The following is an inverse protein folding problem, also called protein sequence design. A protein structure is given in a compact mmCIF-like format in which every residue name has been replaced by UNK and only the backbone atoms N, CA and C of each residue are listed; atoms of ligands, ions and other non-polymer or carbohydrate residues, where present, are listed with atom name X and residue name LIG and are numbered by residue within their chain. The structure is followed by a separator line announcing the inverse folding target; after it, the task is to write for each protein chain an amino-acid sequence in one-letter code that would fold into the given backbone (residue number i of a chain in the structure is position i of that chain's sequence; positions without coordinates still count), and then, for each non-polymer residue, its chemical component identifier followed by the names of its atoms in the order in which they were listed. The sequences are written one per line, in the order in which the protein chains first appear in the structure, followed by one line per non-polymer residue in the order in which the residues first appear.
data_IF_935108312030
#
_entry.id   IF_935108312030
#
_cell.length_a   1.000
_cell.length_b   1.000
_cell.length_c   1.000
_cell.angle_alpha   90.00
_cell.angle_beta   90.00
_cell.angle_gamma   90.00
#
_symmetry.space_group_name_H-M   'P 1'
#
loop_
_entity.id
_entity.type
_entity.pdbx_description
1 polymer ?
#
# COMPACT_ATOMS: atom_id res chain seq x y z
N UNK A 1 20.95 -48.37 -29.70
CA UNK A 1 20.07 -46.57 -29.08
C UNK A 1 19.02 -46.75 -27.60
N UNK A 2 19.40 -47.95 -26.95
CA UNK A 2 18.89 -47.89 -25.31
C UNK A 2 19.91 -46.70 -23.78
N UNK A 3 21.13 -47.42 -24.51
CA UNK A 3 21.94 -46.47 -23.36
C UNK A 3 22.01 -45.17 -22.84
N UNK A 4 21.77 -44.36 -24.57
CA UNK A 4 21.88 -42.70 -24.12
C UNK A 4 20.30 -42.67 -23.92
N UNK A 5 19.20 -43.02 -23.50
CA UNK A 5 18.37 -42.90 -23.35
C UNK A 5 18.05 -43.09 -21.57
N UNK A 6 18.79 -43.87 -21.20
CA UNK A 6 19.08 -44.28 -19.70
C UNK A 6 20.38 -43.72 -19.13
N UNK A 7 21.17 -42.61 -19.99
CA UNK A 7 22.30 -41.57 -19.69
C UNK A 7 21.50 -40.07 -19.44
N UNK A 8 20.53 -39.97 -20.09
CA UNK A 8 19.65 -38.56 -20.48
C UNK A 8 18.96 -38.80 -19.49
N UNK A 9 18.24 -39.75 -19.30
CA UNK A 9 17.14 -39.78 -17.96
C UNK A 9 17.55 -39.87 -16.99
N UNK A 10 19.16 -40.63 -16.23
CA UNK A 10 20.10 -40.64 -14.98
C UNK A 10 20.13 -38.50 -14.93
N UNK A 11 21.14 -38.32 -15.58
CA UNK A 11 21.32 -36.75 -15.97
C UNK A 11 20.11 -35.87 -15.85
N UNK A 12 19.31 -35.74 -16.95
CA UNK A 12 18.02 -34.71 -16.72
C UNK A 12 16.85 -35.21 -16.71
N UNK A 13 16.75 -35.89 -16.59
CA UNK A 13 14.76 -36.37 -16.15
C UNK A 13 14.43 -37.07 -14.70
N UNK A 14 15.76 -38.01 -14.30
CA UNK A 14 15.32 -39.15 -12.75
C UNK A 14 14.88 -37.62 -12.05
N UNK A 15 13.57 -37.94 -11.69
CA UNK A 15 13.10 -37.17 -10.18
C UNK A 15 14.28 -37.33 -9.08
N UNK A 16 14.88 -38.12 -8.44
CA UNK A 16 15.55 -38.53 -7.43
C UNK A 16 16.94 -38.27 -8.19
N UNK A 17 17.20 -37.58 -9.35
CA UNK A 17 19.08 -36.88 -9.13
C UNK A 17 19.25 -35.80 -8.24
N UNK A 18 20.13 -35.83 -7.73
CA UNK A 18 20.75 -34.56 -7.27
C UNK A 18 20.97 -33.73 -7.61
N UNK A 19 19.97 -32.35 -7.17
CA UNK A 19 19.89 -30.76 -7.72
C UNK A 19 20.18 -30.22 -7.00
N UNK A 20 20.81 -28.88 -6.97
CA UNK A 20 21.32 -28.00 -5.75
C UNK A 20 20.37 -26.61 -5.78
N UNK A 21 20.36 -26.36 -4.41
CA UNK A 21 19.01 -24.83 -4.49
C UNK A 21 19.68 -23.84 -5.03
N UNK A 22 19.47 -23.17 -5.99
CA UNK A 22 19.90 -21.65 -6.57
C UNK A 22 19.96 -20.84 -5.70
N UNK A 23 19.43 -21.10 -4.11
CA UNK A 23 19.69 -19.46 -3.22
C UNK A 23 20.11 -19.86 -2.14
N UNK A 24 20.19 -21.28 -1.63
CA UNK A 24 21.61 -21.83 -0.34
C UNK A 24 22.56 -22.86 -1.12
N UNK A 25 23.04 -23.33 -2.39
CA UNK A 25 22.85 -24.53 -2.75
C UNK A 25 23.00 -25.39 -1.47
N UNK A 26 22.53 -26.05 -0.96
CA UNK A 26 22.05 -27.42 -0.46
C UNK A 26 21.40 -28.40 -1.47
N UNK A 27 22.01 -29.83 -1.57
CA UNK A 27 21.87 -30.52 -2.40
C UNK A 27 20.59 -31.59 -2.05
N UNK A 28 19.61 -31.66 -2.73
CA UNK A 28 18.73 -32.51 -3.02
C UNK A 28 18.28 -33.27 -4.17
N UNK A 29 17.21 -34.22 -3.85
CA UNK A 29 16.25 -35.02 -5.09
C UNK A 29 15.75 -33.78 -5.64
N UNK A 30 15.88 -33.74 -7.12
CA UNK A 30 14.66 -32.74 -7.94
C UNK A 30 13.46 -32.90 -7.41
N UNK A 31 12.78 -33.82 -7.22
CA UNK A 31 11.36 -33.78 -6.55
C UNK A 31 10.98 -32.95 -5.79
N UNK A 32 12.29 -32.73 -4.72
CA UNK A 32 11.47 -32.10 -3.39
C UNK A 32 12.28 -30.72 -3.70
N UNK A 33 13.17 -30.12 -4.60
CA UNK A 33 13.46 -29.19 -5.42
C UNK A 33 12.84 -27.77 -4.95
N UNK A 34 11.49 -27.71 -5.95
CA UNK A 34 10.72 -26.59 -6.36
C UNK A 34 9.81 -26.06 -5.25
N UNK A 35 9.59 -27.54 -4.10
CA UNK A 35 9.01 -26.68 -2.66
C UNK A 35 9.97 -26.33 -2.17
N UNK A 36 11.39 -26.73 -1.68
CA UNK A 36 12.54 -26.51 -1.25
C UNK A 36 12.63 -24.83 -1.44
N UNK A 37 12.76 -24.54 -2.76
CA UNK A 37 12.99 -23.21 -3.55
C UNK A 37 12.23 -21.96 -3.27
N UNK A 38 10.78 -22.21 -2.89
CA UNK A 38 9.90 -21.46 -2.47
C UNK A 38 10.06 -21.21 -1.14
N UNK A 39 9.79 -21.99 -0.14
CA UNK A 39 10.43 -21.83 0.91
C UNK A 39 11.81 -20.67 1.08
N UNK A 40 12.49 -21.43 0.80
CA UNK A 40 13.88 -20.89 1.34
C UNK A 40 14.44 -19.79 0.06
N UNK A 41 13.70 -19.62 -1.28
CA UNK A 41 13.81 -18.25 -2.03
C UNK A 41 13.25 -17.10 -1.07
N UNK A 42 12.35 -17.01 -0.52
CA UNK A 42 11.45 -16.22 0.39
C UNK A 42 12.45 -15.78 2.11
N UNK A 43 13.46 -16.71 2.52
CA UNK A 43 13.82 -16.57 3.19
C UNK A 43 14.79 -15.46 3.10
N UNK A 44 15.06 -14.31 4.18
CA UNK A 44 15.95 -13.23 3.99
C UNK A 44 17.15 -12.98 4.45
N UNK A 45 17.60 -12.22 4.40
CA UNK A 45 19.43 -12.06 4.64
C UNK A 45 19.60 -10.18 4.88
N UNK A 46 20.44 -10.15 5.90
CA UNK A 46 20.85 -8.84 6.11
C UNK A 46 22.02 -8.43 4.98
N UNK A 47 21.65 -6.93 4.15
CA UNK A 47 22.80 -6.88 3.12
C UNK A 47 23.65 -5.58 3.97
N UNK A 48 24.64 -5.98 4.58
CA UNK A 48 25.60 -5.12 5.21
C UNK A 48 25.89 -3.74 4.91
N UNK A 49 25.67 -3.58 3.83
CA UNK A 49 26.06 -2.22 2.86
C UNK A 49 25.18 -1.45 3.18
N UNK A 50 23.64 -1.79 3.35
CA UNK A 50 22.19 -0.71 3.38
C UNK A 50 21.28 -1.59 4.38
N UNK A 51 22.29 -2.30 4.65
CA UNK A 51 21.23 -2.52 6.49
C UNK A 51 19.74 -2.83 6.36
N UNK A 52 19.43 -3.54 5.15
CA UNK A 52 17.88 -3.76 4.71
C UNK A 52 17.99 -5.24 4.39
N UNK A 53 16.78 -6.11 5.12
CA UNK A 53 16.56 -7.58 5.11
C UNK A 53 16.25 -7.84 3.51
N UNK A 54 16.83 -8.37 2.94
CA UNK A 54 16.81 -8.71 1.32
C UNK A 54 16.38 -10.34 0.91
N UNK A 55 15.14 -10.83 0.45
CA UNK A 55 14.83 -12.09 -0.03
C UNK A 55 16.33 -12.73 -0.47
N UNK A 56 16.68 -13.87 -0.48
CA UNK A 56 17.47 -14.74 -1.01
C UNK A 56 17.24 -14.97 -2.70
N UNK A 57 16.11 -14.61 -3.05
CA UNK A 57 15.54 -14.64 -4.67
C UNK A 57 15.91 -13.45 -5.61
N UNK A 58 15.94 -12.46 -4.38
CA UNK A 58 16.33 -11.47 -5.13
C UNK A 58 17.11 -10.65 -4.61
N UNK A 59 18.32 -11.33 -4.10
CA UNK A 59 19.87 -11.03 -3.72
C UNK A 59 20.99 -10.50 -4.84
N UNK A 60 20.96 -11.13 -6.09
CA UNK A 60 21.34 -10.77 -7.06
C UNK A 60 21.07 -9.62 -7.45
N UNK A 61 19.63 -9.11 -7.66
CA UNK A 61 19.01 -8.38 -8.20
C UNK A 61 19.65 -6.75 -7.08
N UNK A 62 19.33 -7.14 -6.19
CA UNK A 62 19.80 -6.47 -4.84
C UNK A 62 20.94 -5.64 -5.21
N UNK A 63 22.23 -6.68 -5.22
CA UNK A 63 23.39 -6.82 -5.13
C UNK A 63 23.62 -5.57 -6.43
N UNK A 64 23.29 -5.88 -7.42
CA UNK A 64 23.22 -4.40 -8.55
C UNK A 64 23.01 -3.72 -8.55
N UNK A 65 21.79 -3.23 -7.56
CA UNK A 65 21.13 -1.89 -7.40
C UNK A 65 21.63 -1.42 -5.58
N UNK A 66 22.53 -2.08 -5.35
CA UNK A 66 22.55 -2.10 -3.74
C UNK A 66 23.32 -0.06 -3.89
N UNK A 67 22.87 0.81 -3.26
CA UNK A 67 23.08 1.79 -2.89
C UNK A 67 24.04 2.13 -1.87
N UNK A 68 24.31 0.82 -0.72
CA UNK A 68 25.18 1.17 -0.13
C UNK A 68 24.54 2.45 1.22
N UNK A 69 23.77 2.67 1.41
CA UNK A 69 22.86 3.70 2.20
C UNK A 69 22.29 2.88 2.97
N UNK A 70 22.65 2.68 4.12
CA UNK A 70 22.05 2.56 5.47
C UNK A 70 20.89 2.46 5.55
N UNK A 71 19.92 2.02 5.41
CA UNK A 71 18.48 2.31 5.31
C UNK A 71 18.41 2.61 7.40
N UNK A 72 17.83 3.82 7.46
CA UNK A 72 17.57 4.25 9.32
C UNK A 72 15.93 4.47 8.96
N UNK A 73 15.66 3.67 10.03
CA UNK A 73 14.09 3.40 10.83
C UNK A 73 13.64 4.74 10.44
N UNK A 74 14.36 6.41 10.78
CA UNK A 74 14.02 7.54 10.41
C UNK A 74 13.56 7.81 8.83
N UNK A 75 14.10 7.11 7.84
CA UNK A 75 13.83 7.40 6.33
C UNK A 75 12.32 6.73 6.68
N UNK A 76 12.48 5.56 6.75
CA UNK A 76 10.99 5.20 6.67
C UNK A 76 9.66 5.76 7.11
N UNK A 77 10.26 6.34 8.10
CA UNK A 77 9.07 7.78 8.91
C UNK A 77 8.82 8.85 8.15
N UNK A 78 9.81 9.22 7.81
CA UNK A 78 10.11 10.20 6.73
C UNK A 78 9.08 9.91 5.85
N UNK A 79 9.07 9.11 4.68
CA UNK A 79 8.66 8.61 3.60
C UNK A 79 7.03 8.20 3.97
N UNK A 80 6.69 7.91 5.09
CA UNK A 80 5.81 7.47 5.59
C UNK A 80 4.53 9.32 6.15
N UNK A 81 5.68 10.15 6.42
CA UNK A 81 4.85 11.05 6.66
C UNK A 81 4.62 11.95 5.21
N UNK A 82 5.31 11.59 4.79
CA UNK A 82 5.58 12.56 2.97
C UNK A 82 4.28 11.99 2.07
N UNK A 83 4.13 10.75 2.16
CA UNK A 83 3.16 9.54 1.85
C UNK A 83 1.68 10.29 2.34
N UNK A 84 1.77 10.40 3.78
CA UNK A 84 0.82 11.04 4.38
C UNK A 84 0.30 12.64 4.11
N UNK A 85 1.03 12.88 3.91
CA UNK A 85 0.56 14.36 3.09
C UNK A 85 0.45 14.99 2.05
N UNK A 86 1.05 13.74 1.00
CA UNK A 86 0.50 13.59 -0.59
C UNK A 86 -0.99 13.36 -0.05
N UNK A 87 -1.09 12.23 0.48
CA UNK A 87 -2.67 11.31 0.15
C UNK A 87 -3.68 12.33 1.05
N UNK A 88 -2.99 13.13 1.99
CA UNK A 88 -3.88 14.57 2.47
C UNK A 88 -4.30 15.79 1.65
N UNK A 89 -3.20 16.17 0.66
CA UNK A 89 -3.29 16.88 -0.13
C UNK A 89 -4.12 16.27 -1.46
N UNK A 90 -4.40 15.21 -1.97
CA UNK A 90 -4.91 14.61 -3.10
C UNK A 90 -6.20 14.33 -2.72
N UNK A 91 -7.02 14.23 -1.39
CA UNK A 91 -8.32 13.99 -0.67
C UNK A 91 -8.37 15.58 -0.79
N UNK A 92 -8.49 16.34 -1.41
CA UNK A 92 -8.86 17.96 -1.04
C UNK A 92 -10.91 17.65 -0.82
N UNK A 93 -11.29 17.84 0.52
CA UNK A 93 -12.51 17.65 0.86
C UNK A 93 -13.33 18.38 -0.07
N UNK A 94 -14.47 18.32 -0.92
CA UNK A 94 -15.49 18.50 -1.48
C UNK A 94 -16.39 19.52 -0.43
N UNK A 95 -16.70 19.54 0.84
CA UNK A 95 -17.17 19.87 1.32
C UNK A 95 -17.22 20.96 2.84
N UNK A 96 -15.87 21.73 2.14
CA UNK A 96 -16.09 23.13 3.14
C UNK A 96 -17.12 23.92 2.79
N UNK A 97 -17.15 24.13 1.29
CA UNK A 97 -17.73 25.10 0.29
C UNK A 97 -19.82 24.81 0.98
N UNK A 98 -19.88 23.55 0.56
CA UNK A 98 -21.55 23.14 0.98
C UNK A 98 -21.88 23.30 2.54
N UNK A 99 -21.11 23.35 3.60
CA UNK A 99 -21.62 23.50 4.94
C UNK A 99 -21.39 25.17 4.84
N UNK A 100 -20.32 26.21 4.58
CA UNK A 100 -20.85 27.47 4.84
C UNK A 100 -22.10 27.90 3.79
N UNK A 101 -22.26 27.33 2.58
CA UNK A 101 -23.51 27.58 1.57
C UNK A 101 -24.78 27.71 2.45
N UNK A 102 -24.93 26.33 2.98
CA UNK A 102 -26.05 25.55 4.15
C UNK A 102 -26.22 26.40 5.28
N UNK A 103 -25.01 27.07 6.03
CA UNK A 103 -25.75 27.65 7.02
C UNK A 103 -26.17 29.16 6.65
N UNK A 104 -25.22 29.35 5.61
CA UNK A 104 -26.03 31.14 4.89
C UNK A 104 -27.55 30.73 4.78
N UNK A 105 -28.17 29.64 3.81
CA UNK A 105 -29.31 29.33 3.61
C UNK A 105 -29.86 28.98 4.52
N UNK A 106 -29.86 28.93 5.54
CA UNK A 106 -30.55 28.36 7.27
C UNK A 106 -30.77 29.46 7.87
N UNK A 107 -30.02 30.52 7.86
CA UNK A 107 -29.48 31.76 8.36
C UNK A 107 -30.77 32.65 7.70
N UNK A 108 -30.98 32.55 6.66
CA UNK A 108 -31.36 33.71 5.22
C UNK A 108 -33.29 33.34 5.73
N UNK A 109 -33.28 32.39 6.02
CA UNK A 109 -34.38 31.51 5.44
C UNK A 109 -34.99 31.83 6.81
N UNK A 110 -34.51 31.27 7.76
CA UNK A 110 -34.49 31.70 9.77
C UNK A 110 -35.22 33.18 9.33
N UNK A 111 -34.52 34.38 9.08
CA UNK A 111 -34.48 35.62 8.80
C UNK A 111 -35.58 35.95 8.43
N UNK A 112 -36.06 35.48 7.27
CA UNK A 112 -37.13 35.90 6.61
C UNK A 112 -38.52 35.68 7.21
N UNK A 113 -38.57 34.35 7.59
CA UNK A 113 -39.70 33.67 8.38
C UNK A 113 -39.97 34.76 9.89
N UNK A 114 -38.94 35.20 10.34
CA UNK A 114 -39.09 36.11 11.88
C UNK A 114 -39.59 37.39 11.44
N UNK A 115 -39.09 37.98 10.49
CA UNK A 115 -39.71 39.35 10.00
C UNK A 115 -40.72 39.43 9.27
N UNK A 116 -41.27 38.10 8.84
CA UNK A 116 -42.61 37.68 8.21
C UNK A 116 -43.47 37.60 9.26
N UNK A 117 -43.45 37.00 10.09
CA UNK A 117 -44.42 36.61 11.47
C UNK A 117 -44.15 37.68 12.24
N UNK A 118 -43.47 39.10 12.64
CA UNK A 118 -43.80 39.90 13.38
C UNK A 118 -44.14 41.31 12.60
N UNK A 119 -44.12 41.11 10.81
CA UNK A 119 -44.98 42.19 10.10
C UNK A 119 -46.20 41.91 9.91
N UNK A 120 -46.56 39.99 9.88
CA UNK A 120 -48.03 40.24 9.87
C UNK A 120 -48.49 40.16 11.43
N UNK A 121 -48.29 39.99 12.62
CA UNK A 121 -48.79 40.50 13.82
C UNK A 121 -48.80 41.48 14.28
N UNK A 122 -48.36 42.53 13.41
CA UNK A 122 -47.98 43.99 13.31
C UNK A 122 -49.16 44.58 12.61
N UNK A 123 -49.74 43.89 11.52
CA UNK A 123 -50.90 44.30 10.78
C UNK A 123 -51.87 43.79 11.69
N UNK A 124 -52.25 42.63 11.84
CA UNK A 124 -53.21 42.15 12.72
C UNK A 124 -53.99 43.04 14.10
N UNK A 125 -52.31 43.36 14.84
CA UNK A 125 -52.73 44.33 15.60
C UNK A 125 -53.33 46.04 15.24
N UNK A 126 -52.96 46.36 14.11
CA UNK A 126 -53.11 47.56 13.76
C UNK A 126 -54.33 47.81 12.89
N UNK A 127 -55.15 46.35 12.71
CA UNK A 127 -56.20 46.47 12.22
C UNK A 127 -58.10 46.09 12.74
N UNK A 128 -57.26 45.80 14.09
CA UNK A 128 -58.75 45.34 15.49
C UNK A 128 -58.47 46.79 16.71
N UNK A 129 -57.97 47.76 15.64
CA UNK A 129 -58.40 49.32 16.77
C UNK A 129 -58.90 50.36 15.69
N UNK A 130 -59.67 49.59 14.07
CA UNK A 130 -60.42 51.03 13.30
C UNK A 130 -61.95 50.31 13.63
#
# INVERSE_FOLDING_TARGET
MQRESLAVHKGENCPQRIATCEFCEFPLPAIDLYEHQEVCGNRTELCYLCNRYIRLRERNYHESRCSGVPYTAESSRATRAAEREHDARRRQPPHEFSRRRLFFTIAITGIAVLLGSLFFQRKTENNQVH
#
